data_IF_944149814254
#
_entry.id   IF_944149814254
#
_cell.length_a   1.000
_cell.length_b   1.000
_cell.length_c   1.000
_cell.angle_alpha   90.00
_cell.angle_beta   90.00
_cell.angle_gamma   90.00
#
_symmetry.space_group_name_H-M   'P 1'
#
loop_
_entity.id
_entity.type
_entity.pdbx_description
1 polymer ?
#
# COMPACT_ATOMS: atom_id res chain seq x y z
N UNK A 1 -14.07 -4.63 -43.09
CA UNK A 1 -12.34 -5.15 -43.11
C UNK A 1 -12.16 -4.34 -42.24
N UNK A 2 -11.47 -5.13 -41.54
CA UNK A 2 -10.26 -4.46 -40.46
C UNK A 2 -9.24 -3.64 -40.45
N UNK A 3 -8.72 -2.92 -39.42
CA UNK A 3 -7.85 -2.34 -39.43
C UNK A 3 -7.68 -1.07 -39.93
N UNK A 4 -6.87 -0.54 -38.32
CA UNK A 4 -5.91 -0.05 -37.14
C UNK A 4 -5.86 0.47 -36.42
N UNK A 5 -5.93 1.03 -35.01
CA UNK A 5 -5.96 2.04 -34.79
C UNK A 5 -4.33 2.14 -34.16
N UNK A 6 -3.98 3.19 -34.67
CA UNK A 6 -2.37 3.99 -33.97
C UNK A 6 -2.49 3.90 -32.43
N UNK A 7 -1.78 3.50 -31.97
CA UNK A 7 -1.78 3.22 -30.19
C UNK A 7 -0.48 3.99 -30.24
N UNK A 8 -1.05 5.81 -29.68
CA UNK A 8 0.72 6.44 -29.16
C UNK A 8 1.02 5.98 -28.40
N UNK A 9 2.32 5.01 -28.57
CA UNK A 9 2.91 4.94 -27.31
C UNK A 9 3.30 5.84 -26.82
N UNK A 10 3.39 6.40 -25.18
CA UNK A 10 4.37 6.71 -24.56
C UNK A 10 5.57 6.16 -25.09
N UNK A 11 6.85 7.37 -25.43
CA UNK A 11 8.05 7.21 -25.65
C UNK A 11 8.86 7.30 -23.76
N UNK A 12 9.07 5.78 -23.74
CA UNK A 12 9.65 5.84 -22.14
C UNK A 12 11.14 6.76 -22.45
N UNK A 13 12.00 7.24 -21.91
CA UNK A 13 13.22 8.06 -21.40
C UNK A 13 14.09 6.84 -21.15
N UNK A 14 15.43 6.62 -21.78
CA UNK A 14 16.37 6.01 -20.89
C UNK A 14 17.08 7.18 -19.93
N UNK A 15 17.20 5.92 -18.84
CA UNK A 15 17.92 6.58 -17.77
C UNK A 15 19.43 6.55 -16.95
N UNK A 16 19.63 5.33 -17.96
CA UNK A 16 21.29 5.05 -18.02
C UNK A 16 21.43 4.21 -19.02
N UNK A 17 22.51 4.03 -19.85
CA UNK A 17 23.17 3.32 -20.75
C UNK A 17 24.82 2.76 -20.76
N UNK A 18 25.08 1.32 -21.03
CA UNK A 18 26.58 1.38 -20.64
C UNK A 18 26.75 -0.36 -20.99
N UNK A 19 27.54 -0.83 -20.93
CA UNK A 19 28.16 -2.03 -20.74
C UNK A 19 28.24 -3.04 -19.53
N UNK A 20 27.48 -3.67 -19.12
CA UNK A 20 27.64 -5.03 -17.84
C UNK A 20 28.35 -6.55 -18.52
N UNK A 21 28.81 -7.22 -17.57
CA UNK A 21 28.72 -8.77 -18.27
C UNK A 21 27.85 -9.66 -17.39
N UNK A 22 26.53 -9.96 -18.38
CA UNK A 22 25.60 -10.13 -17.28
C UNK A 22 26.08 -12.10 -17.37
N UNK A 23 25.65 -12.65 -16.37
CA UNK A 23 25.77 -13.96 -16.47
C UNK A 23 24.69 -14.98 -17.14
N UNK A 24 25.05 -16.04 -17.53
CA UNK A 24 24.03 -16.98 -18.48
C UNK A 24 23.34 -17.60 -17.49
N UNK A 25 22.10 -18.58 -17.47
CA UNK A 25 21.33 -19.18 -17.07
C UNK A 25 21.86 -20.52 -15.82
N UNK A 26 23.39 -20.56 -15.96
CA UNK A 26 23.64 -21.60 -15.07
C UNK A 26 24.56 -20.60 -13.87
N UNK A 27 24.67 -19.17 -14.49
CA UNK A 27 25.81 -18.42 -14.06
C UNK A 27 27.38 -18.60 -13.88
N UNK A 28 27.46 -19.75 -14.64
CA UNK A 28 29.24 -20.04 -14.73
C UNK A 28 29.88 -19.47 -15.76
N UNK A 29 28.82 -18.46 -16.74
CA UNK A 29 29.71 -17.91 -18.19
C UNK A 29 28.82 -16.80 -18.07
N UNK A 30 29.95 -15.65 -18.15
CA UNK A 30 29.61 -14.22 -18.38
C UNK A 30 29.82 -13.86 -19.82
N UNK A 31 28.88 -12.99 -20.16
CA UNK A 31 29.17 -12.51 -21.44
C UNK A 31 29.16 -10.66 -21.53
N UNK A 32 29.66 -10.16 -22.01
CA UNK A 32 29.26 -8.50 -22.09
C UNK A 32 28.13 -8.38 -22.45
N UNK A 33 27.28 -7.29 -22.52
CA UNK A 33 25.93 -6.64 -23.19
C UNK A 33 25.59 -5.08 -22.82
N UNK A 34 25.40 -4.65 -23.82
CA UNK A 34 25.14 -3.36 -23.52
C UNK A 34 23.47 -3.39 -22.88
N UNK A 35 23.45 -2.40 -21.83
CA UNK A 35 22.46 -2.38 -20.96
C UNK A 35 21.55 -0.61 -21.41
N UNK A 36 20.45 -0.91 -21.26
CA UNK A 36 19.38 0.45 -21.29
C UNK A 36 18.84 0.02 -20.46
N UNK A 37 18.82 1.24 -19.10
CA UNK A 37 17.45 1.40 -17.49
C UNK A 37 16.41 2.24 -18.51
N UNK A 38 15.42 2.19 -18.67
CA UNK A 38 14.14 2.86 -19.32
C UNK A 38 13.73 3.88 -17.72
N UNK A 39 12.94 5.14 -18.04
CA UNK A 39 12.17 5.45 -17.10
C UNK A 39 11.42 4.97 -16.65
N UNK A 40 10.37 4.04 -17.22
CA UNK A 40 9.16 3.22 -16.91
C UNK A 40 9.74 1.77 -15.63
N UNK A 41 11.56 2.05 -15.25
CA UNK A 41 11.95 1.23 -14.43
C UNK A 41 11.77 -0.68 -15.34
N UNK A 42 11.72 -0.72 -16.83
CA UNK A 42 12.39 -1.79 -17.65
C UNK A 42 14.33 -1.82 -17.97
N UNK A 43 14.86 -2.78 -17.43
CA UNK A 43 16.09 -2.91 -17.82
C UNK A 43 16.01 -3.59 -19.32
N UNK A 44 16.45 -2.85 -20.38
CA UNK A 44 16.73 -3.59 -21.23
C UNK A 44 18.01 -4.22 -21.76
N UNK A 45 18.84 -5.10 -22.29
CA UNK A 45 20.10 -5.63 -23.06
C UNK A 45 20.12 -6.26 -24.31
N UNK A 46 20.92 -6.59 -24.94
CA UNK A 46 21.25 -6.42 -26.39
C UNK A 46 22.76 -7.05 -26.52
N UNK A 47 22.91 -7.74 -27.48
CA UNK A 47 24.27 -8.39 -27.75
C UNK A 47 25.46 -7.31 -27.97
N UNK A 48 24.78 -6.20 -29.20
CA UNK A 48 25.68 -4.85 -29.27
C UNK A 48 24.82 -3.90 -29.68
N UNK A 49 25.05 -2.69 -29.39
CA UNK A 49 24.59 -1.29 -29.62
C UNK A 49 23.81 -1.53 -31.19
N UNK A 50 22.45 -0.77 -30.90
CA UNK A 50 21.77 -0.95 -32.18
C UNK A 50 21.17 -2.04 -32.92
N UNK A 51 21.30 -3.33 -31.96
CA UNK A 51 20.93 -4.83 -32.22
C UNK A 51 19.28 -4.96 -31.36
N UNK A 52 18.66 -5.48 -32.15
CA UNK A 52 17.65 -5.87 -31.18
C UNK A 52 17.66 -6.56 -29.80
N UNK A 53 16.52 -6.14 -28.75
CA UNK A 53 17.04 -6.68 -27.92
C UNK A 53 16.42 -8.39 -27.62
N UNK A 54 18.01 -8.51 -26.69
CA UNK A 54 17.88 -9.86 -26.39
C UNK A 54 17.07 -10.69 -25.46
N UNK A 55 16.98 -9.73 -24.54
CA UNK A 55 15.86 -9.74 -23.27
C UNK A 55 15.89 -8.28 -22.33
N UNK A 56 15.20 -8.50 -21.78
CA UNK A 56 14.22 -7.39 -21.13
C UNK A 56 14.09 -7.93 -19.48
N UNK A 57 14.39 -7.26 -18.40
CA UNK A 57 13.65 -7.26 -17.08
C UNK A 57 12.78 -6.16 -16.31
N UNK A 58 11.49 -6.59 -16.44
CA UNK A 58 10.93 -5.55 -15.30
C UNK A 58 11.97 -5.73 -13.75
N UNK A 59 12.08 -4.50 -13.50
CA UNK A 59 13.08 -4.01 -12.44
C UNK A 59 11.69 -3.99 -11.38
N UNK A 60 10.47 -3.68 -11.39
CA UNK A 60 9.57 -3.07 -10.91
C UNK A 60 9.69 -4.01 -9.19
N UNK A 61 9.75 -3.73 -8.04
CA UNK A 61 10.01 -3.93 -6.80
C UNK A 61 11.23 -5.28 -6.74
N UNK A 62 12.28 -5.37 -7.46
CA UNK A 62 13.15 -6.08 -7.45
C UNK A 62 13.98 -5.64 -6.70
N UNK A 63 15.01 -6.51 -5.78
CA UNK A 63 15.57 -6.37 -4.80
C UNK A 63 16.82 -6.08 -5.09
N UNK A 64 17.87 -5.63 -4.93
CA UNK A 64 18.96 -4.76 -5.89
C UNK A 64 20.51 -5.44 -4.67
N UNK A 65 20.75 -6.34 -4.79
CA UNK A 65 22.03 -6.78 -3.99
C UNK A 65 23.21 -6.68 -4.09
N UNK A 66 24.84 -6.58 -3.75
CA UNK A 66 25.75 -6.47 -4.14
C UNK A 66 26.16 -8.20 -3.60
N UNK A 67 27.15 -8.54 -4.83
CA UNK A 67 28.17 -9.37 -4.40
C UNK A 67 29.42 -9.12 -4.23
N UNK A 68 30.19 -10.57 -3.44
CA UNK A 68 31.73 -9.72 -2.91
C UNK A 68 32.04 -9.98 -4.46
N UNK A 69 33.52 -8.96 -3.98
CA UNK A 69 34.54 -8.88 -5.45
C UNK A 69 35.14 -10.14 -5.53
N UNK A 70 35.44 -10.35 -6.50
CA UNK A 70 36.03 -11.77 -6.89
C UNK A 70 37.81 -11.29 -6.93
N UNK A 71 38.97 -11.67 -5.99
CA UNK A 71 39.88 -11.14 -6.45
C UNK A 71 41.03 -11.77 -7.72
N UNK A 72 40.68 -13.01 -7.95
CA UNK A 72 40.83 -13.50 -9.65
C UNK A 72 40.01 -13.99 -10.37
N UNK A 73 39.82 -13.27 -11.55
CA UNK A 73 38.36 -13.39 -12.28
C UNK A 73 38.77 -14.48 -13.79
N UNK A 74 38.09 -15.35 -13.39
CA UNK A 74 38.56 -16.70 -14.82
C UNK A 74 38.25 -15.96 -15.76
N UNK A 75 38.58 -16.95 -16.80
CA UNK A 75 38.86 -16.40 -18.54
C UNK A 75 37.16 -16.01 -18.86
N UNK A 76 36.45 -17.11 -18.25
CA UNK A 76 34.49 -16.93 -18.51
C UNK A 76 34.11 -15.67 -17.35
N UNK A 77 34.51 -15.33 -16.98
CA UNK A 77 34.13 -14.45 -15.81
C UNK A 77 34.41 -12.73 -16.65
N UNK A 78 34.83 -12.53 -17.30
CA UNK A 78 35.65 -11.24 -18.11
C UNK A 78 36.34 -10.41 -16.99
N UNK A 79 36.19 -9.42 -17.60
CA UNK A 79 37.18 -7.76 -17.09
C UNK A 79 35.77 -7.70 -15.39
N UNK A 80 34.84 -8.11 -15.23
CA UNK A 80 33.98 -7.82 -14.43
C UNK A 80 34.34 -8.05 -13.27
N UNK A 81 34.70 -7.31 -12.09
CA UNK A 81 35.26 -7.91 -11.01
C UNK A 81 34.26 -7.70 -9.79
N UNK A 82 33.51 -6.85 -9.84
CA UNK A 82 32.43 -6.03 -8.87
C UNK A 82 30.90 -6.81 -9.26
N UNK A 83 30.64 -7.47 -8.51
CA UNK A 83 29.25 -8.09 -8.94
C UNK A 83 28.31 -7.41 -8.19
N UNK A 84 26.70 -7.76 -8.82
CA UNK A 84 25.37 -7.21 -8.71
C UNK A 84 24.30 -8.13 -8.38
N UNK A 85 23.55 -8.47 -7.54
CA UNK A 85 22.26 -9.51 -7.85
C UNK A 85 21.35 -8.48 -8.14
N UNK A 86 20.40 -9.23 -8.90
CA UNK A 86 18.82 -8.52 -8.72
C UNK A 86 17.96 -9.58 -8.36
N UNK A 87 17.31 -9.74 -7.65
CA UNK A 87 16.29 -10.92 -7.29
C UNK A 87 14.82 -9.95 -7.80
N UNK A 88 14.37 -10.43 -9.10
CA UNK A 88 12.58 -9.72 -9.49
C UNK A 88 11.89 -10.29 -8.47
N UNK A 89 10.91 -9.23 -7.86
CA UNK A 89 9.90 -9.84 -7.45
C UNK A 89 8.58 -10.72 -7.95
N UNK A 90 8.66 -11.29 -9.08
CA UNK A 90 7.94 -12.44 -9.73
C UNK A 90 8.61 -13.65 -8.90
N UNK A 91 9.35 -13.84 -8.40
CA UNK A 91 10.18 -15.30 -7.42
C UNK A 91 11.11 -15.78 -9.09
N UNK A 92 11.20 -14.84 -10.05
CA UNK A 92 11.82 -15.40 -11.21
C UNK A 92 13.37 -15.86 -10.94
N UNK A 93 14.13 -16.52 -11.75
CA UNK A 93 15.16 -16.27 -10.93
C UNK A 93 16.65 -15.08 -11.21
N UNK A 94 17.41 -15.36 -9.99
CA UNK A 94 18.31 -14.12 -9.61
C UNK A 94 19.28 -14.20 -10.94
N UNK A 95 18.91 -12.68 -11.47
CA UNK A 95 20.05 -12.10 -12.25
C UNK A 95 21.25 -11.46 -11.67
N UNK A 96 22.77 -12.28 -11.94
CA UNK A 96 23.92 -11.90 -11.97
C UNK A 96 24.26 -10.74 -12.84
N UNK A 97 24.55 -9.90 -12.70
CA UNK A 97 25.56 -8.69 -13.28
C UNK A 97 27.09 -8.49 -12.95
N UNK A 98 28.06 -8.13 -13.41
CA UNK A 98 29.04 -7.57 -12.55
C UNK A 98 29.41 -6.32 -13.75
N UNK A 99 30.27 -5.39 -13.00
CA UNK A 99 30.97 -4.21 -13.44
C UNK A 99 32.47 -4.08 -13.31
N UNK A 100 33.19 -3.66 -13.96
CA UNK A 100 34.53 -3.43 -14.12
C UNK A 100 35.21 -2.71 -12.54
N UNK A 101 34.56 -2.02 -12.38
CA UNK A 101 34.74 -1.00 -11.57
C UNK A 101 33.83 -1.35 -10.43
N UNK A 102 34.34 -0.86 -8.90
CA UNK A 102 33.29 -0.37 -7.55
C UNK A 102 31.93 0.43 -8.17
N UNK A 103 32.83 1.92 -8.29
CA UNK A 103 32.02 3.03 -8.67
C UNK A 103 30.97 2.79 -10.18
N UNK A 104 31.43 1.64 -11.42
CA UNK A 104 30.68 1.51 -11.93
C UNK A 104 29.36 0.83 -11.52
N UNK A 105 29.07 -0.28 -10.81
CA UNK A 105 28.44 -1.22 -9.41
C UNK A 105 27.76 -0.66 -9.00
N UNK A 106 28.34 1.30 -8.45
CA UNK A 106 27.36 1.95 -7.49
C UNK A 106 26.87 2.14 -8.42
N UNK A 107 27.17 3.18 -9.41
CA UNK A 107 26.45 3.95 -10.66
C UNK A 107 24.95 3.43 -10.76
N UNK A 108 25.37 1.85 -11.39
CA UNK A 108 23.73 1.21 -11.52
C UNK A 108 22.78 0.45 -10.33
N UNK A 109 23.64 0.06 -9.41
CA UNK A 109 22.90 -0.40 -8.12
C UNK A 109 22.07 1.03 -7.89
N UNK A 110 22.61 2.21 -7.64
CA UNK A 110 21.69 3.16 -7.28
C UNK A 110 20.39 3.47 -8.73
N UNK A 111 20.57 3.50 -10.06
CA UNK A 111 20.24 4.03 -11.01
C UNK A 111 19.20 2.71 -11.05
N UNK A 112 19.13 1.16 -10.67
CA UNK A 112 18.24 0.06 -10.92
C UNK A 112 17.26 -0.08 -9.66
N UNK A 113 17.86 0.13 -8.59
CA UNK A 113 17.50 0.54 -6.99
C UNK A 113 16.44 1.91 -6.98
N UNK A 114 17.18 2.86 -8.06
CA UNK A 114 15.90 4.17 -7.67
C UNK A 114 14.98 3.66 -9.55
N UNK A 115 14.61 2.89 -10.47
CA UNK A 115 14.17 2.13 -11.00
C UNK A 115 13.55 1.23 -10.71
N UNK A 116 13.72 0.28 -9.79
CA UNK A 116 13.02 -0.79 -9.26
C UNK A 116 11.90 -0.07 -7.98
N UNK A 117 12.55 1.09 -7.74
CA UNK A 117 11.51 1.92 -6.86
C UNK A 117 11.51 3.19 -7.75
N UNK A 118 10.75 3.19 -8.81
CA UNK A 118 11.08 4.35 -9.75
C UNK A 118 9.97 5.66 -8.96
N UNK A 119 10.54 7.05 -8.43
CA UNK A 119 9.89 7.97 -7.82
C UNK A 119 8.41 8.41 -8.50
N UNK A 120 7.83 7.98 -9.33
CA UNK A 120 6.85 8.10 -9.53
C UNK A 120 5.96 7.00 -9.90
N UNK A 121 6.88 5.44 -10.34
CA UNK A 121 5.54 4.28 -10.28
C UNK A 121 4.79 3.78 -9.16
N UNK A 122 5.48 4.54 -7.71
CA UNK A 122 4.92 3.60 -6.35
C UNK A 122 4.42 5.76 -6.16
N UNK A 123 3.27 5.46 -7.02
CA UNK A 123 2.28 6.34 -6.64
C UNK A 123 1.41 5.95 -5.80
N UNK A 124 1.83 5.66 -4.68
CA UNK A 124 1.26 6.07 -3.24
C UNK A 124 0.80 7.51 -3.43
N UNK A 125 -0.32 8.13 -4.17
CA UNK A 125 -0.63 9.05 -4.58
C UNK A 125 -0.61 10.17 -3.06
N UNK A 126 0.69 10.33 -2.95
CA UNK A 126 0.52 11.83 -1.23
C UNK A 126 -0.23 11.02 -0.27
N UNK A 127 -0.32 9.78 -0.05
CA UNK A 127 -1.45 9.09 0.50
C UNK A 127 -0.49 9.22 2.52
N UNK A 128 1.06 8.41 2.16
CA UNK A 128 1.64 8.74 3.17
C UNK A 128 1.98 10.12 4.47
N UNK A 129 1.65 9.42 6.10
CA UNK A 129 1.78 11.23 7.05
C UNK A 129 3.70 10.58 6.30
N UNK A 130 4.16 12.12 6.02
CA UNK A 130 5.71 12.61 6.87
C UNK A 130 6.12 12.74 7.61
N UNK A 131 6.57 12.45 8.63
CA UNK A 131 7.59 12.84 9.26
C UNK A 131 8.91 13.00 9.54
N UNK A 132 9.49 14.16 10.05
CA UNK A 132 10.80 14.23 10.15
C UNK A 132 11.03 14.06 11.45
N UNK A 133 12.18 13.35 11.50
CA UNK A 133 13.18 13.02 12.89
C UNK A 133 14.17 13.64 12.71
N UNK A 134 14.82 13.64 14.36
CA UNK A 134 16.49 13.92 14.33
C UNK A 134 17.07 12.23 14.70
N UNK A 135 18.02 11.83 14.01
CA UNK A 135 18.33 10.63 14.30
C UNK A 135 19.28 10.86 15.54
N UNK A 136 18.88 10.25 16.88
CA UNK A 136 19.90 10.56 18.26
C UNK A 136 21.45 10.32 18.07
N UNK A 137 21.75 11.23 18.61
CA UNK A 137 23.17 11.57 18.78
C UNK A 137 24.54 10.51 19.00
N UNK A 138 23.52 10.00 20.01
CA UNK A 138 24.55 8.31 20.69
C UNK A 138 22.84 7.27 20.76
N UNK A 139 23.26 6.00 21.08
CA UNK A 139 22.39 5.39 21.58
C UNK A 139 21.54 4.29 20.45
N UNK A 140 20.33 3.81 20.83
CA UNK A 140 19.34 2.92 19.70
C UNK A 140 18.59 3.98 19.38
N UNK A 141 17.58 3.75 18.65
CA UNK A 141 17.17 4.58 17.57
C UNK A 141 15.97 5.52 18.50
N UNK A 142 15.33 4.55 19.42
CA UNK A 142 14.35 4.56 20.49
C UNK A 142 12.87 4.20 19.77
N UNK A 143 12.95 3.39 19.11
CA UNK A 143 11.97 2.50 17.94
C UNK A 143 11.91 1.27 17.88
N UNK A 144 11.35 0.41 18.45
CA UNK A 144 11.53 -1.37 18.30
C UNK A 144 10.20 -1.03 16.92
N UNK A 145 10.88 -2.22 16.12
CA UNK A 145 10.91 -2.70 14.86
C UNK A 145 10.30 -4.22 14.92
N UNK A 146 9.22 -4.58 14.41
CA UNK A 146 8.56 -5.77 14.31
C UNK A 146 8.75 -6.82 12.64
N UNK A 147 9.25 -7.85 11.90
CA UNK A 147 8.76 -8.63 11.53
C UNK A 147 8.37 -10.32 11.65
N UNK A 148 7.49 -10.17 12.56
CA UNK A 148 6.75 -11.20 12.77
C UNK A 148 5.60 -11.24 11.66
N UNK A 149 5.24 -12.72 11.91
CA UNK A 149 3.82 -13.17 10.51
C UNK A 149 2.90 -12.30 10.95
N UNK A 150 2.45 -11.94 9.39
CA UNK A 150 1.20 -11.40 9.74
C UNK A 150 1.29 -9.36 10.20
N UNK A 151 2.56 -9.55 10.21
CA UNK A 151 2.86 -7.43 10.53
C UNK A 151 3.93 -7.10 9.37
N UNK A 152 3.59 -6.09 8.60
CA UNK A 152 4.38 -5.57 7.64
C UNK A 152 5.78 -5.34 8.53
N UNK A 153 6.92 -5.30 7.50
CA UNK A 153 8.10 -5.36 8.27
C UNK A 153 8.79 -4.62 9.05
N UNK A 154 8.46 -3.52 8.54
CA UNK A 154 8.39 -2.28 9.40
C UNK A 154 7.78 -1.43 10.34
N UNK A 155 7.00 -2.37 11.39
CA UNK A 155 5.60 -1.78 11.87
C UNK A 155 6.95 -1.61 13.56
N UNK A 156 6.10 0.11 13.97
CA UNK A 156 6.83 0.22 15.33
C UNK A 156 5.97 -0.43 15.87
N UNK A 157 6.77 -1.08 17.16
CA UNK A 157 5.95 -1.83 18.61
C UNK A 157 6.05 -1.01 19.38
N UNK A 158 7.16 -0.53 19.41
CA UNK A 158 7.40 0.11 20.51
C UNK A 158 8.51 1.14 20.75
N UNK A 159 7.89 2.35 21.61
CA UNK A 159 9.00 3.76 21.48
C UNK A 159 9.41 4.17 22.47
N UNK A 160 10.66 4.44 22.94
CA UNK A 160 11.21 4.38 24.18
C UNK A 160 11.24 6.18 24.17
N UNK A 161 10.25 6.23 26.21
CA UNK A 161 10.10 7.37 26.06
C UNK A 161 10.82 8.85 25.79
N UNK A 162 11.98 8.54 26.24
CA UNK A 162 13.22 9.88 25.77
C UNK A 162 12.78 9.89 24.37
N UNK A 163 12.66 8.87 23.67
CA UNK A 163 12.66 9.39 22.20
C UNK A 163 11.25 9.85 21.76
N UNK A 164 10.07 9.55 22.30
CA UNK A 164 8.69 9.99 22.14
C UNK A 164 8.80 11.92 22.55
N UNK A 165 9.21 12.03 23.76
CA UNK A 165 9.52 13.51 23.92
C UNK A 165 10.05 14.20 23.15
N UNK A 166 11.21 13.55 22.73
CA UNK A 166 12.13 14.31 21.54
C UNK A 166 11.43 14.18 20.03
N UNK A 167 10.74 13.30 20.19
CA UNK A 167 9.82 13.10 18.41
C UNK A 167 7.93 13.79 18.79
N UNK A 168 7.99 14.99 19.81
CA UNK A 168 7.20 15.20 20.08
C UNK A 168 6.04 14.46 19.69
N UNK A 169 5.68 13.09 19.79
CA UNK A 169 4.39 12.21 19.87
C UNK A 169 4.14 12.11 18.14
N UNK A 170 5.04 12.39 17.15
CA UNK A 170 5.11 12.49 15.58
C UNK A 170 5.14 11.01 15.10
N UNK A 171 5.27 10.33 15.87
CA UNK A 171 5.36 8.72 15.52
C UNK A 171 4.47 7.93 16.79
N UNK A 172 3.64 6.82 16.35
CA UNK A 172 2.77 6.39 17.25
C UNK A 172 3.07 4.90 17.52
N UNK A 173 2.96 3.95 17.88
CA UNK A 173 3.11 2.61 17.96
C UNK A 173 2.18 1.86 17.38
N UNK A 174 2.59 1.24 16.32
CA UNK A 174 1.56 0.45 15.18
C UNK A 174 1.78 0.98 13.91
N UNK A 175 2.66 2.34 14.08
CA UNK A 175 2.43 3.26 12.58
C UNK A 175 3.80 1.87 11.66
N UNK A 176 3.19 2.15 10.38
CA UNK A 176 4.06 0.95 9.39
C UNK A 176 4.71 2.09 8.30
N UNK A 177 6.09 1.88 8.53
CA UNK A 177 7.07 2.88 8.05
C UNK A 177 7.61 2.57 6.42
N UNK A 178 7.15 2.66 5.33
CA UNK A 178 7.32 2.97 4.18
C UNK A 178 8.25 3.42 3.52
N UNK A 179 8.94 4.17 3.87
CA UNK A 179 10.14 4.46 3.38
C UNK A 179 11.16 5.44 4.13
N UNK A 180 12.34 5.82 4.45
CA UNK A 180 13.26 6.58 5.41
C UNK A 180 13.95 7.72 4.23
N UNK A 181 14.00 8.68 3.98
CA UNK A 181 14.46 9.33 2.65
C UNK A 181 13.79 9.13 1.62
N UNK A 182 14.85 8.28 0.59
CA UNK A 182 14.18 7.95 -0.84
C UNK A 182 14.08 6.83 -0.77
N UNK A 183 14.61 5.79 0.50
CA UNK A 183 14.64 4.40 0.41
C UNK A 183 13.58 3.49 0.98
N UNK A 184 12.71 2.75 0.02
CA UNK A 184 11.64 2.11 0.55
C UNK A 184 12.03 1.02 1.56
N UNK A 185 11.33 1.29 2.42
CA UNK A 185 11.40 -0.35 3.30
C UNK A 185 10.60 -1.18 2.87
N UNK A 186 11.12 -2.35 2.85
CA UNK A 186 10.12 -3.84 2.29
C UNK A 186 10.64 -4.96 2.99
N UNK A 187 12.09 -4.81 3.40
CA UNK A 187 12.34 -5.96 4.63
C UNK A 187 13.24 -5.03 5.56
N UNK A 188 13.28 -6.38 6.55
CA UNK A 188 13.91 -5.58 7.92
C UNK A 188 15.28 -5.34 8.12
N UNK A 189 16.06 -6.22 6.70
CA UNK A 189 17.22 -6.01 6.32
C UNK A 189 17.27 -4.42 5.60
N UNK A 190 16.87 -3.92 5.24
CA UNK A 190 16.76 -2.78 4.11
C UNK A 190 16.34 -1.99 4.80
N UNK A 191 15.36 -2.10 6.06
CA UNK A 191 15.04 -0.74 7.01
C UNK A 191 16.12 -0.39 7.72
N UNK A 192 17.01 -1.93 8.53
CA UNK A 192 18.11 -1.35 9.11
C UNK A 192 19.26 -0.82 8.84
N UNK A 193 20.06 -1.37 7.54
CA UNK A 193 20.64 -0.63 6.24
C UNK A 193 19.85 1.01 5.71
N UNK A 194 19.36 1.31 5.82
CA UNK A 194 18.51 2.68 5.94
C UNK A 194 18.50 3.29 7.08
N UNK A 195 18.32 3.47 8.13
CA UNK A 195 18.49 3.54 9.47
C UNK A 195 19.76 3.89 10.10
N UNK A 196 20.37 3.07 9.10
CA UNK A 196 22.01 3.03 9.63
C UNK A 196 22.47 3.83 8.71
N UNK A 197 22.08 4.31 8.06
CA UNK A 197 22.78 5.26 6.94
C UNK A 197 22.89 6.28 7.22
N UNK A 198 21.85 6.76 7.68
CA UNK A 198 21.75 8.27 8.22
C UNK A 198 22.68 8.41 9.26
N UNK A 199 23.70 10.18 9.15
CA UNK A 199 24.28 10.40 9.73
C UNK A 199 23.53 10.28 11.47
N UNK A 200 24.25 10.13 12.71
CA UNK A 200 23.67 10.84 13.90
C UNK A 200 23.16 12.30 14.38
N UNK A 201 22.80 12.66 14.30
CA UNK A 201 22.31 14.09 14.70
C UNK A 201 21.92 14.82 13.64
N UNK A 202 21.72 13.67 12.48
CA UNK A 202 21.33 14.38 10.99
C UNK A 202 19.15 14.11 10.89
N UNK A 203 18.87 15.06 10.93
CA UNK A 203 17.20 14.83 9.98
C UNK A 203 17.10 13.59 8.73
N UNK A 204 16.39 13.20 9.00
CA UNK A 204 16.05 12.04 8.43
C UNK A 204 14.03 11.78 8.44
N UNK A 205 13.74 11.68 6.95
CA UNK A 205 12.39 11.90 6.45
C UNK A 205 11.71 10.46 6.26
N UNK A 206 10.51 10.29 7.48
CA UNK A 206 10.06 9.06 7.74
C UNK A 206 8.53 9.11 6.75
N UNK A 207 8.33 8.39 5.65
CA UNK A 207 6.94 8.10 5.32
C UNK A 207 6.44 6.98 5.98
N UNK A 208 5.30 7.73 6.69
CA UNK A 208 4.03 6.30 7.01
C UNK A 208 3.24 5.97 5.92
N UNK A 209 2.68 4.98 6.47
CA UNK A 209 1.31 4.13 5.16
C UNK A 209 0.24 4.80 5.27
N UNK A 210 0.00 4.97 7.12
CA UNK A 210 -1.61 5.66 6.82
C UNK A 210 -1.21 6.69 8.10
N UNK A 211 -2.52 7.83 7.84
CA UNK A 211 -2.64 8.72 9.00
C UNK A 211 -3.14 8.09 10.56
N UNK A 212 -2.42 6.67 10.80
CA UNK A 212 -3.08 6.82 12.35
C UNK A 212 -3.20 7.80 13.14
N UNK A 213 -4.21 7.53 14.17
CA UNK A 213 -4.42 8.58 15.03
C UNK A 213 -4.96 8.13 16.39
N UNK A 214 -4.35 8.57 17.34
CA UNK A 214 -4.07 8.29 18.74
C UNK A 214 -5.43 9.09 19.41
N UNK A 215 -6.05 7.92 19.82
CA UNK A 215 -7.36 8.63 20.38
C UNK A 215 -7.56 8.42 21.91
N UNK A 216 -8.34 9.42 23.07
CA UNK A 216 -8.34 9.19 24.35
C UNK A 216 -9.96 8.96 24.61
N UNK A 217 -9.90 7.88 25.18
CA UNK A 217 -11.05 7.40 26.04
C UNK A 217 -11.47 7.31 27.40
N UNK A 218 -12.32 8.23 27.95
CA UNK A 218 -12.52 8.36 29.46
C UNK A 218 -13.31 7.16 29.64
N UNK A 219 -13.43 6.38 30.57
CA UNK A 219 -14.71 5.30 30.80
C UNK A 219 -15.55 6.13 31.77
N UNK A 220 -17.19 6.08 31.29
CA UNK A 220 -18.04 6.24 31.96
C UNK A 220 -18.60 5.37 33.18
N UNK A 221 -18.60 5.64 34.41
CA UNK A 221 -18.72 4.30 35.30
C UNK A 221 -17.80 3.38 34.90
N UNK A 222 -16.63 2.93 34.80
CA UNK A 222 -16.01 2.25 34.41
C UNK A 222 -16.07 1.05 33.31
N UNK A 223 -17.31 1.49 32.43
CA UNK A 223 -17.51 0.89 30.89
C UNK A 223 -16.62 1.74 29.89
N UNK A 224 -16.15 0.81 29.30
CA UNK A 224 -15.61 1.72 28.09
C UNK A 224 -17.00 1.61 26.72
N UNK A 225 -17.70 0.41 26.92
CA UNK A 225 -19.14 0.58 25.21
C UNK A 225 -18.19 0.06 24.42
N UNK A 226 -17.06 -0.57 24.30
CA UNK A 226 -17.02 -1.54 23.02
C UNK A 226 -16.32 -3.06 23.17
N UNK A 227 -16.78 -3.23 22.15
CA UNK A 227 -16.58 -4.88 21.84
C UNK A 227 -16.24 -5.16 20.97
N UNK A 228 -14.34 -5.93 21.16
CA UNK A 228 -13.27 -5.91 19.85
C UNK A 228 -13.71 -7.62 19.67
N UNK A 229 -13.11 -7.87 18.37
CA UNK A 229 -12.85 -9.20 17.57
C UNK A 229 -11.62 -9.17 17.12
N UNK A 230 -11.20 -9.99 16.84
CA UNK A 230 -9.83 -10.80 16.13
C UNK A 230 -10.07 -10.28 14.80
N UNK A 231 -9.27 -9.43 13.87
CA UNK A 231 -9.14 -9.65 12.29
C UNK A 231 -8.49 -11.00 11.93
N UNK A 232 -9.24 -11.31 11.02
CA UNK A 232 -9.13 -12.60 9.85
C UNK A 232 -7.20 -12.00 9.38
N UNK A 233 -7.06 -11.13 9.60
CA UNK A 233 -5.37 -11.04 9.10
C UNK A 233 -4.71 -9.85 8.83
N UNK A 234 -3.76 -9.26 9.59
CA UNK A 234 -2.71 -8.75 9.93
C UNK A 234 -2.85 -7.86 11.14
N UNK A 235 -2.02 -7.07 11.34
CA UNK A 235 -1.97 -6.81 12.90
C UNK A 235 -2.88 -6.10 13.42
N UNK A 236 -3.13 -5.77 14.62
CA UNK A 236 -4.52 -4.89 15.04
C UNK A 236 -5.58 -5.74 15.87
N UNK A 237 -6.56 -5.08 16.14
CA UNK A 237 -7.71 -5.61 16.81
C UNK A 237 -9.17 -4.84 16.33
N UNK A 238 -10.21 -5.51 16.30
CA UNK A 238 -11.30 -4.60 14.97
C UNK A 238 -12.26 -4.56 16.29
N UNK A 239 -12.97 -3.06 16.12
CA UNK A 239 -13.69 -2.49 16.82
C UNK A 239 -15.11 -3.22 16.18
N UNK A 240 -15.98 -4.68 16.83
CA UNK A 240 -17.12 -5.12 16.28
C UNK A 240 -18.19 -4.43 16.63
N UNK A 241 -18.58 -3.63 17.77
CA UNK A 241 -19.73 -2.92 18.08
C UNK A 241 -19.36 -1.87 19.13
N UNK A 242 -19.75 -0.73 18.94
CA UNK A 242 -19.96 0.58 19.48
C UNK A 242 -21.23 0.70 20.36
N UNK A 243 -21.19 0.84 21.39
CA UNK A 243 -22.41 1.13 22.49
C UNK A 243 -22.47 2.75 21.95
N UNK A 244 -24.40 3.52 21.66
CA UNK A 244 -24.35 4.76 21.52
C UNK A 244 -24.10 5.15 23.04
N UNK A 245 -23.78 6.42 22.90
CA UNK A 245 -23.57 7.38 23.96
C UNK A 245 -21.98 6.96 24.93
N UNK A 246 -21.70 5.59 24.65
CA UNK A 246 -20.51 5.08 25.58
C UNK A 246 -19.32 6.03 25.41
N UNK A 247 -18.76 5.91 26.29
CA UNK A 247 -17.26 6.24 26.25
C UNK A 247 -16.42 6.01 24.91
N UNK A 248 -16.42 4.68 24.21
CA UNK A 248 -16.21 4.90 22.61
C UNK A 248 -16.60 5.66 21.75
N UNK A 249 -18.26 6.00 21.70
CA UNK A 249 -18.52 6.40 20.94
C UNK A 249 -18.33 8.16 20.86
N UNK A 250 -17.77 8.59 22.37
CA UNK A 250 -17.58 9.54 22.60
C UNK A 250 -16.24 10.36 22.22
N UNK A 251 -15.43 9.16 22.22
CA UNK A 251 -13.59 8.77 22.09
C UNK A 251 -14.32 8.70 20.55
N UNK A 252 -14.69 8.37 19.47
CA UNK A 252 -15.06 8.88 18.18
C UNK A 252 -14.33 7.43 17.42
N UNK A 253 -14.59 6.18 17.81
CA UNK A 253 -14.55 5.10 17.84
C UNK A 253 -16.05 4.64 16.71
N UNK A 254 -15.84 4.11 15.28
CA UNK A 254 -16.31 3.42 14.64
C UNK A 254 -16.62 1.97 14.87
N UNK A 255 -17.61 1.49 14.22
CA UNK A 255 -17.08 -0.08 14.23
C UNK A 255 -16.78 -0.35 12.98
N UNK A 256 -15.37 -1.26 12.76
CA UNK A 256 -14.73 -1.89 11.65
C UNK A 256 -13.55 -0.70 12.21
N UNK A 257 -13.48 0.18 12.80
CA UNK A 257 -11.79 0.73 13.10
C UNK A 257 -11.32 -0.76 13.52
N UNK A 258 -9.77 -0.26 13.46
CA UNK A 258 -8.52 -0.97 13.40
C UNK A 258 -7.67 -0.56 14.41
N UNK A 259 -7.66 -0.71 15.98
CA UNK A 259 -7.47 -0.39 16.96
C UNK A 259 -5.68 -1.14 16.83
N UNK A 260 -4.22 -0.48 16.79
CA UNK A 260 -3.00 -0.98 16.87
C UNK A 260 -2.61 -1.40 17.87
N UNK A 261 -2.54 -0.18 19.12
CA UNK A 261 -1.80 -0.15 20.40
C UNK A 261 -3.34 0.54 21.34
N UNK A 262 -2.88 0.18 22.67
CA UNK A 262 -3.67 0.56 23.70
C UNK A 262 -2.78 0.99 24.94
N UNK A 263 -2.44 1.96 25.35
CA UNK A 263 -1.43 2.43 26.55
C UNK A 263 -0.43 2.35 25.90
N UNK A 264 0.15 2.54 25.04
CA UNK A 264 1.38 2.18 23.91
C UNK A 264 2.22 0.82 24.22
N UNK A 265 0.75 -0.15 24.05
CA UNK A 265 1.45 -1.33 24.18
C UNK A 265 0.72 -1.34 22.37
N UNK A 266 1.54 -2.27 21.47
CA UNK A 266 0.98 -3.21 20.26
C UNK A 266 0.15 -4.13 20.60
N UNK A 267 -1.14 -4.22 20.13
CA UNK A 267 -2.58 -5.31 20.03
C UNK A 267 -1.92 -6.57 19.79
N UNK A 268 -0.93 -6.48 18.63
CA UNK A 268 -0.86 -8.08 17.46
C UNK A 268 -2.43 -8.15 17.15
N UNK A 269 -2.42 -9.98 17.02
CA UNK A 269 -3.99 -10.19 16.37
C UNK A 269 -4.95 -11.12 17.58
N UNK A 270 -4.43 -10.35 19.27
CA UNK A 270 -5.43 -10.91 20.00
C UNK A 270 -6.24 -9.75 20.70
N UNK A 271 -7.14 -9.97 20.40
CA UNK A 271 -8.14 -9.45 20.75
C UNK A 271 -8.61 -9.63 22.14
N UNK A 272 -8.60 -10.64 22.53
CA UNK A 272 -8.93 -11.29 24.38
C UNK A 272 -8.01 -10.43 25.25
N UNK A 273 -6.25 -10.05 25.02
CA UNK A 273 -5.41 -9.40 25.48
C UNK A 273 -5.53 -7.86 24.96
N UNK A 274 -6.24 -7.47 24.18
CA UNK A 274 -6.47 -6.14 24.04
C UNK A 274 -7.89 -5.65 24.90
N UNK A 275 -8.75 -6.22 25.47
CA UNK A 275 -10.07 -6.30 25.75
C UNK A 275 -9.82 -6.47 27.37
N UNK A 276 -8.48 -7.43 27.74
CA UNK A 276 -8.12 -7.09 29.40
C UNK A 276 -7.18 -6.25 29.47
N UNK A 277 -6.53 -5.21 28.75
CA UNK A 277 -6.00 -4.09 28.73
C UNK A 277 -7.03 -2.68 28.62
N UNK A 278 -8.16 -3.19 27.78
CA UNK A 278 -8.83 -1.74 28.37
C UNK A 278 -9.60 -2.19 29.21
N UNK A 279 -10.02 -3.47 30.32
CA UNK A 279 -10.98 -3.31 31.00
C UNK A 279 -9.46 -3.35 32.85
N UNK A 280 -8.29 -3.46 32.56
CA UNK A 280 -7.39 -3.29 33.37
C UNK A 280 -6.85 -1.60 33.92
N UNK A 281 -7.09 -0.73 32.64
CA UNK A 281 -6.88 0.56 32.76
C UNK A 281 -7.70 1.23 33.59
N UNK A 282 -7.43 1.97 34.26
CA UNK A 282 -8.37 2.13 35.72
C UNK A 282 -9.96 3.53 35.16
N UNK A 283 -9.45 4.20 34.06
CA UNK A 283 -10.36 6.06 34.15
C UNK A 283 -10.18 5.89 32.75
N UNK A 284 -8.84 6.15 32.06
CA UNK A 284 -8.11 6.57 30.84
C UNK A 284 -7.54 5.46 30.10
N UNK A 285 -7.73 5.54 28.46
CA UNK A 285 -7.02 4.57 27.94
C UNK A 285 -7.02 5.30 26.43
N UNK A 286 -5.37 5.10 26.52
CA UNK A 286 -5.07 6.05 24.93
C UNK A 286 -5.08 4.67 24.07
N UNK A 287 -5.57 5.22 23.08
CA UNK A 287 -5.61 3.86 21.97
C UNK A 287 -5.12 4.61 20.69
N UNK A 288 -4.63 3.60 19.67
CA UNK A 288 -4.29 3.85 18.65
C UNK A 288 -5.19 3.46 17.07
N UNK A 289 -5.51 4.26 16.40
CA UNK A 289 -6.20 3.60 15.64
C UNK A 289 -5.56 3.59 14.25
N UNK A 290 -5.79 2.71 13.28
CA UNK A 290 -5.47 2.65 11.84
C UNK A 290 -6.18 3.74 11.06
N UNK A 291 -5.49 4.87 10.52
CA UNK A 291 -5.93 5.32 9.28
C UNK A 291 -7.04 6.26 10.47
N UNK A 292 -7.93 7.02 8.89
CA UNK A 292 -9.19 7.39 9.39
C UNK A 292 -10.39 6.95 8.93
N UNK A 293 -11.37 6.95 10.47
CA UNK A 293 -13.05 6.27 10.11
C UNK A 293 -13.53 7.88 9.76
N UNK A 294 -14.65 7.72 8.85
CA UNK A 294 -15.72 8.54 8.62
C UNK A 294 -17.37 7.94 8.60
N UNK A 295 -18.10 8.62 9.40
CA UNK A 295 -19.03 8.19 9.30
C UNK A 295 -20.14 9.15 8.42
N UNK A 296 -21.08 8.44 7.64
CA UNK A 296 -21.38 9.17 6.61
C UNK A 296 -23.10 8.84 6.55
N UNK A 297 -24.19 9.68 6.80
CA UNK A 297 -25.37 9.06 6.64
C UNK A 297 -26.48 9.48 5.41
N UNK A 298 -26.84 8.54 4.57
CA UNK A 298 -27.36 8.91 3.31
C UNK A 298 -28.76 8.25 3.25
N UNK A 299 -29.88 8.80 1.99
CA UNK A 299 -30.30 7.92 2.26
C UNK A 299 -30.64 7.81 0.48
N UNK A 300 -31.32 6.33 0.65
CA UNK A 300 -31.54 5.64 -0.81
C UNK A 300 -32.41 6.62 -1.16
N UNK A 301 -32.31 6.26 -2.96
CA UNK A 301 -32.91 6.76 -3.91
C UNK A 301 -34.96 5.98 -3.39
N UNK A 302 -35.39 6.70 -4.84
CA UNK A 302 -36.67 5.99 -5.07
C UNK A 302 -36.72 4.23 -5.37
N UNK A 303 -35.44 4.35 -5.74
CA UNK A 303 -35.58 2.30 -6.58
C UNK A 303 -34.45 1.59 -5.27
N UNK A 304 -34.50 2.10 -3.86
CA UNK A 304 -33.88 1.75 -3.24
C UNK A 304 -31.88 1.85 -3.06
N UNK A 305 -31.51 2.28 -4.35
CA UNK A 305 -30.01 2.45 -4.64
C UNK A 305 -29.62 3.89 -4.36
N UNK A 306 -28.03 3.30 -3.58
CA UNK A 306 -27.31 4.00 -2.76
C UNK A 306 -26.16 4.81 -4.39
N UNK A 307 -26.30 3.98 -5.15
CA UNK A 307 -24.94 4.35 -6.18
C UNK A 307 -23.66 3.99 -5.60
N UNK A 308 -23.17 2.65 -5.38
CA UNK A 308 -22.23 2.70 -4.88
C UNK A 308 -21.58 1.06 -5.63
N UNK A 309 -20.59 0.52 -6.69
CA UNK A 309 -20.02 -0.23 -6.88
C UNK A 309 -18.74 -1.22 -5.88
N UNK A 310 -19.45 -2.72 -5.31
CA UNK A 310 -17.92 -2.91 -4.37
C UNK A 310 -16.97 -3.87 -5.00
N UNK A 311 -15.76 -3.93 -4.56
CA UNK A 311 -14.96 -4.80 -4.99
C UNK A 311 -14.42 -5.88 -3.52
N UNK A 312 -14.11 -6.84 -3.41
CA UNK A 312 -13.41 -7.21 -2.47
C UNK A 312 -12.14 -7.82 -2.84
N UNK A 313 -10.95 -6.61 -2.39
CA UNK A 313 -9.46 -7.13 -2.47
C UNK A 313 -9.05 -8.25 -1.73
N UNK A 314 -7.92 -8.86 -2.04
CA UNK A 314 -7.76 -10.02 -2.05
C UNK A 314 -7.08 -10.41 -0.13
N UNK A 315 -7.84 -9.77 0.64
CA UNK A 315 -7.97 -10.40 1.86
C UNK A 315 -9.65 -9.85 2.34
N UNK A 316 -9.52 -11.18 2.62
CA UNK A 316 -11.06 -11.47 2.86
C UNK A 316 -11.96 -11.09 4.02
N UNK A 317 -11.83 -10.12 4.49
CA UNK A 317 -12.51 -10.42 6.32
C UNK A 317 -12.64 -8.93 6.71
N UNK A 318 -12.27 -7.77 6.08
CA UNK A 318 -12.02 -6.09 6.59
C UNK A 318 -12.29 -5.07 5.83
N UNK A 319 -14.36 -5.14 5.45
CA UNK A 319 -14.04 -4.51 4.52
C UNK A 319 -14.92 -4.52 3.08
N UNK A 320 -15.80 -3.43 2.49
CA UNK A 320 -15.93 -3.59 1.04
C UNK A 320 -14.83 -2.23 0.42
N UNK A 321 -14.07 -2.81 -0.37
CA UNK A 321 -13.50 -1.25 -0.97
C UNK A 321 -14.39 -0.67 -2.23
N UNK A 322 -14.87 0.43 -2.00
CA UNK A 322 -15.59 1.28 -2.86
C UNK A 322 -14.92 1.35 -4.10
N UNK A 323 -15.61 0.23 -5.62
CA UNK A 323 -14.85 0.65 -6.78
C UNK A 323 -15.68 1.55 -7.65
N UNK A 324 -16.63 1.81 -7.13
CA UNK A 324 -17.36 2.74 -8.45
C UNK A 324 -18.15 3.32 -7.14
N UNK A 325 -18.64 5.08 -7.52
CA UNK A 325 -19.25 5.98 -7.10
C UNK A 325 -19.90 6.74 -8.19
N UNK A 326 -21.41 5.87 -8.21
CA UNK A 326 -22.36 7.09 -9.46
C UNK A 326 -22.64 8.10 -9.33
N UNK A 327 -22.28 8.99 -10.25
CA UNK A 327 -22.32 10.94 -10.29
C UNK A 327 -23.74 11.30 -10.06
N UNK A 328 -24.11 11.84 -9.04
CA UNK A 328 -25.43 12.30 -8.75
C UNK A 328 -26.06 11.72 -7.72
N UNK A 329 -24.89 10.17 -7.38
CA UNK A 329 -26.54 9.42 -6.64
C UNK A 329 -26.33 9.90 -5.28
N UNK A 330 -26.69 9.28 -4.04
CA UNK A 330 -26.58 9.66 -2.69
C UNK A 330 -25.88 9.44 -2.34
N UNK A 331 -24.63 8.48 -2.50
CA UNK A 331 -23.64 8.44 -1.84
C UNK A 331 -22.71 9.32 -2.46
N UNK A 332 -22.58 10.12 -3.93
CA UNK A 332 -22.03 11.24 -4.09
C UNK A 332 -22.05 12.34 -3.66
N UNK A 333 -23.00 12.72 -3.32
CA UNK A 333 -23.76 13.54 -2.58
C UNK A 333 -23.49 14.13 -1.05
N UNK A 334 -23.30 12.56 -0.40
CA UNK A 334 -22.93 12.34 0.68
C UNK A 334 -21.36 12.06 0.94
N UNK A 335 -20.39 12.40 0.19
CA UNK A 335 -19.20 12.53 -0.23
C UNK A 335 -18.09 11.55 -0.15
N UNK A 336 -18.93 10.09 -0.42
CA UNK A 336 -18.54 8.82 -0.71
C UNK A 336 -17.39 8.89 -1.97
N UNK A 337 -16.30 8.32 -1.67
CA UNK A 337 -15.17 8.08 -2.67
C UNK A 337 -15.06 6.98 -3.53
N UNK A 338 -14.70 6.90 -4.78
CA UNK A 338 -13.43 5.78 -4.98
C UNK A 338 -12.33 5.86 -4.35
N UNK A 339 -12.45 4.12 -3.97
CA UNK A 339 -11.15 3.32 -3.09
C UNK A 339 -11.54 4.01 -1.57
N UNK A 340 -12.48 4.30 -0.99
CA UNK A 340 -12.71 4.21 0.43
C UNK A 340 -13.20 2.98 0.72
N UNK A 341 -13.01 2.70 1.89
CA UNK A 341 -13.19 0.91 2.17
C UNK A 341 -14.42 1.06 3.41
N UNK A 342 -15.55 0.60 3.12
CA UNK A 342 -16.69 0.19 3.60
C UNK A 342 -16.13 -0.48 5.03
N UNK A 343 -16.29 -0.06 6.40
CA UNK A 343 -16.18 -0.71 7.34
C UNK A 343 -17.75 -1.61 8.04
N UNK A 344 -18.47 -0.42 7.54
CA UNK A 344 -19.65 -1.02 8.55
C UNK A 344 -21.12 -0.61 7.80
N UNK A 345 -22.52 -0.98 7.67
CA UNK A 345 -23.54 -0.05 7.80
C UNK A 345 -24.69 -0.37 8.99
N UNK A 346 -25.02 0.78 9.61
CA UNK A 346 -25.60 1.02 10.55
C UNK A 346 -25.54 -0.02 11.63
N UNK A 347 -23.80 0.25 12.00
CA UNK A 347 -23.59 -0.43 13.29
C UNK A 347 -22.77 -1.79 12.62
N UNK A 348 -23.39 -2.61 11.76
CA UNK A 348 -23.08 -4.26 11.31
C UNK A 348 -21.68 -3.84 10.62
N UNK A 349 -21.31 -4.80 11.03
CA UNK A 349 -19.50 -5.42 10.15
C UNK A 349 -19.79 -5.37 9.00
N UNK A 350 -18.97 -4.76 7.78
CA UNK A 350 -18.77 -5.71 6.62
C UNK A 350 -17.39 -6.50 6.76
N UNK A 351 -17.87 -7.22 5.98
CA UNK A 351 -16.46 -8.74 6.04
C UNK A 351 -16.27 -8.04 4.24
N UNK A 352 -16.75 -8.08 3.49
CA UNK A 352 -16.42 -8.19 1.93
C UNK A 352 -17.80 -7.71 1.08
N UNK A 353 -17.54 -7.69 0.04
CA UNK A 353 -18.33 -6.85 -1.19
C UNK A 353 -19.90 -7.40 -0.98
N UNK A 354 -19.75 -8.98 -1.12
CA UNK A 354 -20.71 -9.66 -0.87
C UNK A 354 -22.40 -9.16 0.23
N UNK A 355 -21.22 -8.97 1.66
CA UNK A 355 -21.89 -8.68 2.69
C UNK A 355 -22.15 -7.15 2.54
N UNK A 356 -21.76 -6.54 2.13
CA UNK A 356 -21.87 -4.92 1.77
C UNK A 356 -23.27 -4.94 1.18
N UNK A 357 -23.38 -5.86 0.11
CA UNK A 357 -24.60 -5.49 -0.88
C UNK A 357 -25.90 -6.24 -0.38
N UNK A 358 -25.81 -7.15 1.00
CA UNK A 358 -26.94 -8.42 1.64
C UNK A 358 -27.11 -7.17 2.42
N UNK A 359 -26.36 -6.55 3.09
CA UNK A 359 -26.30 -5.61 4.32
C UNK A 359 -27.58 -3.97 3.79
N UNK A 360 -26.67 -3.76 2.12
CA UNK A 360 -27.57 -2.83 2.11
C UNK A 360 -28.84 -3.11 1.78
N UNK A 361 -29.05 -4.53 1.17
CA UNK A 361 -30.41 -4.73 0.15
C UNK A 361 -31.61 -4.82 1.36
N UNK A 362 -31.32 -5.35 2.67
CA UNK A 362 -32.31 -5.19 3.92
C UNK A 362 -32.40 -3.64 4.68
N UNK A 363 -31.68 -3.28 4.52
CA UNK A 363 -31.22 -1.87 5.43
C UNK A 363 -32.60 -1.14 4.83
N UNK A 364 -33.13 -0.10 6.02
CA UNK A 364 -34.21 1.04 5.42
C UNK A 364 -33.52 1.86 4.66
N UNK A 365 -34.42 2.93 4.02
CA UNK A 365 -34.15 3.85 3.26
C UNK A 365 -33.07 5.21 3.74
N UNK A 366 -33.05 5.44 5.34
CA UNK A 366 -31.86 5.75 5.58
C UNK A 366 -30.83 5.17 6.18
N UNK A 367 -29.65 5.31 5.63
CA UNK A 367 -28.76 4.61 5.99
C UNK A 367 -27.21 4.93 6.73
N UNK A 368 -26.48 4.80 7.51
CA UNK A 368 -25.36 5.16 7.60
C UNK A 368 -24.46 4.40 7.63
N UNK A 369 -23.15 4.85 7.08
CA UNK A 369 -22.03 4.11 6.32
C UNK A 369 -21.06 4.74 7.43
N UNK A 370 -20.10 3.58 7.91
CA UNK A 370 -18.49 3.98 8.20
C UNK A 370 -17.92 3.47 7.27
N UNK A 371 -16.78 4.63 6.54
CA UNK A 371 -16.10 4.43 5.42
C UNK A 371 -14.56 4.93 6.21
N UNK A 372 -13.51 3.90 6.04
CA UNK A 372 -12.23 3.94 5.73
C UNK A 372 -11.21 4.47 4.84
N UNK A 373 -10.41 5.87 5.34
CA UNK A 373 -9.62 6.42 4.31
C UNK A 373 -8.19 6.49 5.48
N UNK A 374 -7.12 6.51 4.68
CA UNK A 374 -5.63 6.70 4.71
C UNK A 374 -5.28 8.21 4.95
N UNK A 375 -6.11 8.94 4.83
CA UNK A 375 -5.53 10.11 5.27
C UNK A 375 -6.91 11.54 5.16
N UNK A 376 -7.07 12.21 6.01
CA UNK A 376 -7.69 13.17 6.58
C UNK A 376 -8.44 13.83 5.18
N UNK A 377 -9.55 14.13 5.26
CA UNK A 377 -9.89 15.17 3.87
C UNK A 377 -8.64 16.56 3.88
N UNK A 378 -8.63 16.42 3.12
CA UNK A 378 -8.06 17.87 2.56
C UNK A 378 -8.77 19.05 3.01
N UNK A 379 -8.26 20.09 3.78
CA UNK A 379 -8.99 21.38 4.02
C UNK A 379 -9.54 21.75 3.26
N UNK A 380 -11.24 22.09 2.87
CA UNK A 380 -11.94 22.76 2.09
C UNK A 380 -11.08 23.97 1.76
N UNK A 381 -10.47 24.74 2.38
CA UNK A 381 -9.38 26.18 1.93
C UNK A 381 -8.21 25.57 0.79
N UNK A 382 -7.88 23.55 0.99
CA UNK A 382 -6.63 23.53 0.08
C UNK A 382 -7.10 23.19 -1.15
N UNK A 383 -8.46 23.24 -1.03
CA UNK A 383 -9.20 22.37 -2.69
C UNK A 383 -9.10 24.06 -3.54
N UNK A 384 -9.23 24.94 -3.41
CA UNK A 384 -9.59 25.99 -3.75
C UNK A 384 -7.57 26.40 -4.82
N UNK A 385 -6.99 25.82 -4.55
CA UNK A 385 -5.34 26.43 -4.61
C UNK A 385 -4.89 25.86 -5.79
N UNK A 386 -5.69 24.29 -5.86
CA UNK A 386 -5.36 23.57 -7.00
C UNK A 386 -5.88 24.22 -8.88
N UNK A 387 -7.08 25.18 -8.77
CA UNK A 387 -7.56 25.52 -10.11
C UNK A 387 -6.83 27.13 -10.62
N UNK A 388 -5.46 27.22 -9.71
CA UNK A 388 -4.94 28.64 -10.21
C UNK A 388 -3.63 27.74 -11.49
N UNK A 389 -4.54 27.19 -12.72
CA UNK A 389 -3.64 27.70 -13.98
C UNK A 389 -4.88 28.55 -15.17
N UNK A 390 -4.26 29.40 -15.72
CA UNK A 390 -4.88 30.24 -16.55
C UNK A 390 -5.13 30.02 -17.78
N UNK A 391 -7.05 30.34 -17.79
CA UNK A 391 -7.60 29.84 -19.32
C UNK A 391 -7.39 30.29 -20.14
N UNK A 392 -6.71 29.30 -20.88
CA UNK A 392 -6.59 29.48 -22.51
C UNK A 392 -8.05 28.71 -23.08
N UNK A 393 -8.12 29.20 -24.08
CA UNK A 393 -9.45 29.21 -24.66
C UNK A 393 -10.16 28.01 -24.93
N UNK A 394 -11.16 28.19 -25.43
CA UNK A 394 -12.19 27.05 -26.35
C UNK A 394 -11.74 26.46 -27.31
N UNK A 395 -12.28 24.95 -27.03
CA UNK A 395 -12.52 23.90 -28.02
C UNK A 395 -11.88 23.00 -28.51
N UNK A 396 -11.60 21.85 -26.87
CA UNK A 396 -11.51 20.79 -27.29
C UNK A 396 -11.86 20.03 -26.01
N UNK A 397 -12.90 18.79 -26.06
CA UNK A 397 -13.71 18.42 -25.50
C UNK A 397 -13.00 16.82 -25.00
N UNK A 398 -11.59 17.30 -24.14
CA UNK A 398 -10.57 16.34 -24.18
C UNK A 398 -10.96 15.51 -22.33
N UNK A 399 -11.47 14.45 -22.23
CA UNK A 399 -10.70 13.28 -21.08
C UNK A 399 -10.72 14.15 -20.09
N UNK A 400 -11.69 14.21 -18.81
CA UNK A 400 -12.24 14.83 -17.35
C UNK A 400 -10.64 13.41 -16.99
N UNK A 401 -9.70 13.67 -16.75
CA UNK A 401 -8.35 13.05 -16.62
C UNK A 401 -9.12 12.17 -14.69
N UNK A 402 -9.39 11.11 -14.81
CA UNK A 402 -9.76 10.40 -13.69
C UNK A 402 -9.16 10.14 -12.39
N UNK A 403 -10.21 10.47 -11.28
CA UNK A 403 -9.55 9.97 -9.70
C UNK A 403 -8.37 8.99 -9.87
N UNK A 404 -7.35 9.32 -9.18
CA UNK A 404 -6.43 8.14 -9.41
C UNK A 404 -6.98 6.99 -7.98
N UNK A 405 -7.09 5.98 -8.15
CA UNK A 405 -7.48 4.96 -7.55
C UNK A 405 -7.17 4.93 -5.98
N UNK A 406 -7.87 5.52 -5.01
CA UNK A 406 -7.29 4.71 -3.85
C UNK A 406 -7.41 3.65 -3.18
N UNK A 407 -6.44 2.58 -3.27
CA UNK A 407 -6.01 1.47 -3.16
C UNK A 407 -5.31 1.08 -1.75
N UNK A 408 -6.53 0.59 -1.21
CA UNK A 408 -5.90 -0.26 -0.10
C UNK A 408 -4.55 -1.31 0.28
N UNK A 409 -4.30 -1.52 -1.27
CA UNK A 409 -3.67 -3.10 -1.91
C UNK A 409 -2.19 -2.88 -1.03
N UNK A 410 -1.83 -1.67 -0.20
CA UNK A 410 -0.11 -1.48 0.07
C UNK A 410 0.04 -2.28 1.49
N UNK A 411 -0.85 -2.70 2.43
CA UNK A 411 -0.44 -2.66 4.35
C UNK A 411 0.07 -4.32 4.40
N UNK A 412 0.19 -5.15 3.41
CA UNK A 412 0.92 -6.79 3.89
C UNK A 412 1.65 -6.78 2.53
N UNK A 413 3.00 -6.80 2.77
CA UNK A 413 3.45 -7.89 2.37
C UNK A 413 2.92 -9.15 2.23
N UNK A 414 2.21 -9.61 1.35
CA UNK A 414 2.33 -11.63 1.77
C UNK A 414 3.37 -12.10 2.01
N UNK A 415 2.88 -12.93 3.14
CA UNK A 415 3.85 -13.48 3.80
C UNK A 415 4.52 -14.68 3.49
N UNK A 416 4.16 -15.09 2.24
CA UNK A 416 4.30 -16.11 1.19
C UNK A 416 4.31 -15.69 -0.32
N UNK A 417 5.33 -15.75 -1.00
CA UNK A 417 5.31 -15.31 -2.24
C UNK A 417 4.54 -16.23 -3.56
N UNK A 418 3.25 -16.29 -2.89
CA UNK A 418 2.19 -16.51 -3.96
C UNK A 418 1.39 -15.06 -4.48
N UNK A 419 1.39 -14.62 -5.45
CA UNK A 419 0.50 -14.03 -6.63
C UNK A 419 -0.82 -14.52 -6.54
N UNK A 420 -1.83 -13.23 -6.49
CA UNK A 420 -3.27 -13.62 -6.31
C UNK A 420 -3.23 -14.36 -7.87
N UNK A 421 -4.00 -15.38 -8.41
CA UNK A 421 -3.83 -15.52 -9.92
C UNK A 421 -5.14 -14.65 -10.65
N UNK A 422 -4.96 -13.84 -11.31
CA UNK A 422 -5.79 -13.26 -11.91
C UNK A 422 -6.57 -13.58 -13.05
N UNK A 423 -7.61 -14.14 -12.27
CA UNK A 423 -9.26 -14.65 -13.23
C UNK A 423 -9.41 -14.22 -14.09
N UNK A 424 -9.37 -14.53 -15.50
CA UNK A 424 -10.06 -13.52 -16.65
C UNK A 424 -11.40 -12.71 -16.17
N UNK A 425 -11.72 -12.01 -17.14
CA UNK A 425 -13.45 -11.17 -16.72
C UNK A 425 -14.15 -12.50 -17.11
N UNK A 426 -15.06 -12.93 -15.98
CA UNK A 426 -16.29 -13.46 -16.69
C UNK A 426 -17.29 -12.62 -16.43
N UNK A 427 -17.82 -12.28 -17.96
CA UNK A 427 -18.97 -11.14 -17.68
C UNK A 427 -20.23 -12.22 -17.26
N UNK A 428 -21.15 -11.06 -16.67
CA UNK A 428 -22.31 -11.66 -16.06
C UNK A 428 -23.34 -12.03 -17.35
N UNK A 429 -23.56 -13.13 -17.78
CA UNK A 429 -25.00 -13.43 -18.08
C UNK A 429 -26.48 -13.14 -17.59
N UNK A 430 -27.19 -12.76 -19.19
CA UNK A 430 -28.82 -12.72 -18.39
C UNK A 430 -29.67 -11.72 -19.66
N UNK A 431 -29.13 -11.90 -20.47
CA UNK A 431 -30.64 -11.28 -21.63
C UNK A 431 -31.44 -12.25 -22.56
N UNK A 432 -32.66 -12.72 -22.15
CA UNK A 432 -33.10 -13.72 -22.70
C UNK A 432 -32.78 -14.35 -24.26
N UNK A 433 -32.59 -15.92 -24.75
CA UNK A 433 -32.71 -15.86 -25.97
C UNK A 433 -34.39 -16.89 -26.07
N UNK A 434 -35.17 -16.63 -26.75
CA UNK A 434 -36.33 -17.13 -27.39
C UNK A 434 -35.64 -18.24 -28.41
N UNK A 435 -36.05 -19.67 -28.70
CA UNK A 435 -36.22 -20.64 -29.91
C UNK A 435 -34.76 -20.68 -30.13
N UNK A 436 -34.61 -22.26 -30.28
CA UNK A 436 -35.45 -23.45 -30.59
C UNK A 436 -34.92 -24.78 -30.61
N UNK A 437 -35.10 -26.06 -30.45
CA UNK A 437 -35.30 -26.82 -30.00
C UNK A 437 -33.58 -28.27 -30.37
N UNK A 438 -33.61 -29.13 -29.88
CA UNK A 438 -33.46 -30.27 -30.42
C UNK A 438 -31.90 -30.82 -30.85
N UNK A 439 -30.72 -32.01 -30.61
CA UNK A 439 -30.99 -32.94 -30.07
C UNK A 439 -30.32 -33.91 -30.21
N UNK A 440 -29.97 -34.59 -28.69
CA UNK A 440 -29.08 -35.90 -28.91
C UNK A 440 -27.95 -35.57 -28.16
N UNK A 441 -28.06 -36.46 -27.00
CA UNK A 441 -27.01 -37.16 -26.06
C UNK A 441 -25.82 -36.88 -25.16
N UNK A 442 -25.39 -36.87 -24.07
CA UNK A 442 -24.72 -37.69 -23.25
C UNK A 442 -23.88 -37.97 -23.44
N UNK A 443 -22.46 -38.48 -22.70
CA UNK A 443 -22.00 -38.34 -21.15
C UNK A 443 -21.76 -37.10 -20.79
#
# INVERSE_FOLDING_TARGET
>A
GCQSGEVVAMIAHVRLKGELFKAGETNTAFKLRWFELLSDGQLIWHDQVGTPPKGQLSLRDAIIGFEPPIEKPSKSDGDGRFGLRITPASGARNYVLRAVSEEERRVWAEAMDAASHPVGAYRFGGTGRIVTMKKPTSGRLGIDLSSRAGSPCVTVVGIDPAAMQEMQHRLLVGDVIVAVDSTVLRTQQIAEMAFGRVQLGSLMTIRLASWNREIRMIKQGGVSGVTLCAPAAGAGVLVQSVAPHSAAATAGLNVGDRVLAINSVHCGNDHEQASDKIRQALQEVKMVVCGVSVAINLRKDTNGYIGLGFVTTGRQEQGAVISDVTPRSAAALAGVRNGDLLLSIDGELVTDAQAAFEILQRAPRAVGLVVWRARPDPDPSEQNTATGMPVANSDEESAFVGAVPWTYYSFNLAADGTSPEMLPPTLPFGVPLYEDMTVGDRI
#
